data_IF_187892116063
#
_entry.id   IF_187892116063
#
_cell.length_a   1.000
_cell.length_b   1.000
_cell.length_c   1.000
_cell.angle_alpha   90.00
_cell.angle_beta   90.00
_cell.angle_gamma   90.00
#
_symmetry.space_group_name_H-M   'P 1'
#
loop_
_entity.id
_entity.type
_entity.pdbx_description
1 polymer ?
#
# COMPACT_ATOMS: atom_id res chain seq x y z
N UNK A 1 -10.37 -7.06 -2.59
CA UNK A 1 -8.88 -6.74 -2.24
C UNK A 1 -7.81 -7.82 -2.27
N UNK A 2 -8.23 -8.97 -1.67
CA UNK A 2 -7.22 -9.88 -1.74
C UNK A 2 -6.06 -10.71 -2.28
N UNK A 3 -7.04 -10.43 -3.76
CA UNK A 3 -5.85 -10.51 -5.00
C UNK A 3 -5.40 -9.65 -5.24
N UNK A 4 -5.57 -7.88 -5.40
CA UNK A 4 -5.13 -6.98 -5.84
C UNK A 4 -4.27 -6.57 -4.52
N UNK A 5 -4.11 -7.13 -3.81
CA UNK A 5 -2.76 -6.59 -2.76
C UNK A 5 -1.71 -7.57 -2.95
N UNK A 6 -1.68 -9.13 -3.04
CA UNK A 6 -0.56 -10.37 -3.56
C UNK A 6 0.53 -9.22 -4.21
N UNK A 7 0.51 -8.68 -4.51
CA UNK A 7 1.15 -8.52 -5.68
C UNK A 7 2.28 -7.59 -4.66
N UNK A 8 1.57 -6.35 -4.20
CA UNK A 8 2.31 -5.61 -3.31
C UNK A 8 3.22 -6.23 -1.79
N UNK A 9 2.28 -7.24 -1.04
CA UNK A 9 3.00 -8.17 -0.12
C UNK A 9 4.22 -8.85 -0.75
N UNK A 10 4.23 -9.41 -1.87
CA UNK A 10 5.32 -10.21 -2.24
C UNK A 10 6.40 -9.00 -2.35
N UNK A 11 5.85 -7.97 -2.84
CA UNK A 11 7.14 -6.62 -3.20
C UNK A 11 7.33 -6.55 -1.88
N UNK A 12 6.82 -6.35 -0.91
CA UNK A 12 7.58 -6.17 0.53
C UNK A 12 8.21 -6.71 1.01
N UNK A 13 7.58 -8.26 0.96
CA UNK A 13 8.10 -9.07 1.44
C UNK A 13 10.05 -9.14 1.02
N UNK A 14 10.05 -9.39 -0.42
CA UNK A 14 11.11 -9.57 -1.08
C UNK A 14 12.19 -8.29 -0.85
N UNK A 15 11.50 -7.26 -0.71
CA UNK A 15 12.22 -5.89 -0.17
C UNK A 15 12.74 -6.34 1.12
N UNK A 16 11.94 -6.50 2.00
CA UNK A 16 12.34 -6.69 3.55
C UNK A 16 13.22 -8.03 3.90
N UNK A 17 12.92 -8.72 3.33
CA UNK A 17 14.25 -10.20 3.37
C UNK A 17 15.84 -9.34 2.44
N UNK A 18 15.72 -8.67 1.85
CA UNK A 18 16.73 -7.99 0.86
C UNK A 18 17.28 -7.17 2.13
N UNK A 19 16.91 -6.26 2.74
CA UNK A 19 17.35 -5.08 3.50
C UNK A 19 17.44 -5.24 5.10
N UNK A 20 17.45 -6.95 5.23
CA UNK A 20 17.31 -7.06 6.70
C UNK A 20 15.83 -6.36 7.60
N UNK A 21 16.06 -6.34 8.89
CA UNK A 21 15.07 -5.66 10.24
C UNK A 21 15.92 -4.30 10.51
N UNK A 22 16.93 -4.25 9.92
CA UNK A 22 16.91 -2.88 10.73
C UNK A 22 17.08 -1.95 9.83
N UNK A 23 16.82 -2.20 8.56
CA UNK A 23 16.69 -0.95 7.36
C UNK A 23 15.05 -0.55 6.98
N UNK A 24 14.70 0.84 7.53
CA UNK A 24 13.40 1.19 7.65
C UNK A 24 12.93 1.24 6.38
N UNK A 25 11.44 0.35 5.84
CA UNK A 25 10.57 0.43 4.77
C UNK A 25 9.27 1.09 4.92
N UNK A 26 9.31 1.71 4.17
CA UNK A 26 8.19 2.67 3.69
C UNK A 26 7.30 2.14 2.72
N UNK A 27 5.46 1.87 2.60
CA UNK A 27 4.71 2.25 1.20
C UNK A 27 4.25 3.12 1.26
N UNK A 28 4.00 3.59 0.00
CA UNK A 28 2.77 4.96 -0.27
C UNK A 28 1.92 4.92 -1.05
N UNK A 29 1.04 4.92 -0.63
CA UNK A 29 -1.04 4.25 -1.20
C UNK A 29 -1.33 5.38 -1.67
N UNK A 30 -2.33 5.67 -2.11
CA UNK A 30 -3.60 6.34 -2.25
C UNK A 30 -4.34 5.85 -1.01
N UNK A 31 -4.78 7.17 -0.35
CA UNK A 31 -5.73 7.08 0.82
C UNK A 31 -7.20 6.39 0.35
N UNK A 32 -7.52 7.25 -1.14
CA UNK A 32 -8.96 6.98 -1.36
C UNK A 32 -9.06 7.58 -2.81
N UNK A 33 -9.27 6.41 -3.97
CA UNK A 33 -9.09 7.14 -5.10
C UNK A 33 -10.49 7.65 -5.48
N UNK A 34 -11.51 8.01 -4.83
CA UNK A 34 -12.64 8.97 -5.33
C UNK A 34 -13.81 8.28 -6.56
N UNK A 35 -13.06 6.80 -7.05
CA UNK A 35 -13.58 6.25 -8.06
C UNK A 35 -14.31 5.46 -7.92
N UNK A 36 -16.04 5.28 -8.89
CA UNK A 36 -16.52 3.66 -8.28
C UNK A 36 -15.69 2.14 -8.82
N UNK A 37 -15.57 1.68 -8.01
CA UNK A 37 -14.87 0.15 -8.33
C UNK A 37 -13.00 0.46 -8.14
N UNK A 38 -12.97 1.43 -7.67
CA UNK A 38 -11.53 1.94 -7.29
C UNK A 38 -11.41 1.32 -5.72
N UNK A 39 -10.16 1.93 -5.01
CA UNK A 39 -9.73 1.43 -3.79
C UNK A 39 -10.37 2.70 -2.91
N UNK A 40 -10.82 2.29 -2.20
CA UNK A 40 -11.07 3.37 -1.21
C UNK A 40 -10.58 3.56 0.31
N UNK A 41 -11.12 3.91 1.39
CA UNK A 41 -10.46 3.92 3.09
C UNK A 41 -10.56 2.44 3.44
N UNK A 42 -11.85 2.04 3.19
CA UNK A 42 -11.90 0.90 4.01
C UNK A 42 -11.25 -0.40 3.63
N UNK A 43 -10.82 0.02 2.25
CA UNK A 43 -9.97 -1.57 1.33
C UNK A 43 -8.34 -1.37 2.06
N UNK A 44 -8.14 0.54 2.41
CA UNK A 44 -7.07 0.15 2.61
C UNK A 44 -6.20 -0.16 4.19
N UNK A 45 -7.36 0.48 4.96
CA UNK A 45 -7.93 -0.34 6.35
C UNK A 45 -7.31 -1.52 6.48
N UNK A 46 -7.56 -2.22 5.29
CA UNK A 46 -7.13 -3.63 5.40
C UNK A 46 -5.67 -4.41 4.69
N UNK A 47 -5.68 -3.53 3.85
CA UNK A 47 -3.96 -3.33 3.24
C UNK A 47 -3.26 -2.82 3.96
N UNK A 48 -3.15 -2.15 4.85
CA UNK A 48 -2.50 -1.32 6.01
C UNK A 48 -2.06 -2.57 7.17
N UNK A 49 -3.07 -3.95 7.76
CA UNK A 49 -2.58 -4.49 8.23
C UNK A 49 -2.29 -5.31 7.96
N UNK A 50 -2.44 -5.87 6.87
CA UNK A 50 -1.63 -6.69 5.73
C UNK A 50 0.19 -6.24 5.82
N UNK A 51 0.22 -5.01 5.40
CA UNK A 51 1.41 -4.56 5.00
C UNK A 51 2.21 -4.31 6.67
N UNK A 52 1.72 -4.46 7.80
CA UNK A 52 2.39 -4.38 9.17
C UNK A 52 2.89 -5.70 9.66
N UNK A 53 1.94 -6.79 8.94
CA UNK A 53 2.13 -7.97 9.26
C UNK A 53 3.26 -8.35 8.23
N UNK A 54 3.63 -7.71 7.05
CA UNK A 54 4.28 -7.93 5.92
C UNK A 54 6.09 -7.03 6.42
N UNK A 55 6.19 -6.30 7.95
CA UNK A 55 7.13 -6.16 8.06
C UNK A 55 7.55 -4.44 7.48
N UNK A 56 6.06 -3.79 7.39
CA UNK A 56 6.63 -2.55 6.62
C UNK A 56 6.00 -1.35 8.07
N UNK A 57 7.48 -0.32 8.46
CA UNK A 57 7.38 0.31 9.25
C UNK A 57 6.66 1.49 9.31
N UNK A 58 6.10 2.10 8.48
CA UNK A 58 5.27 3.28 7.77
C UNK A 58 4.94 3.41 6.95
N UNK A 59 3.57 4.09 7.15
CA UNK A 59 2.81 3.91 5.87
C UNK A 59 2.74 5.49 5.49
N UNK A 60 3.18 6.28 3.89
CA UNK A 60 2.55 7.11 3.58
C UNK A 60 1.57 7.00 2.54
N UNK A 61 0.21 8.03 3.47
CA UNK A 61 -0.49 7.91 2.95
C UNK A 61 -0.76 9.61 1.76
N UNK A 62 -1.13 9.47 0.11
CA UNK A 62 -1.11 10.55 -0.13
C UNK A 62 -3.05 10.44 -0.74
N UNK A 63 -3.47 11.79 -1.85
CA UNK A 63 -4.52 11.61 -2.85
C UNK A 63 -3.98 11.79 -3.91
N UNK A 64 -3.95 11.05 -5.10
CA UNK A 64 -2.92 11.26 -6.45
C UNK A 64 -5.03 12.41 -6.76
N UNK A 65 -4.09 13.04 -7.53
CA UNK A 65 -5.04 14.19 -7.98
C UNK A 65 -5.35 13.76 -10.00
N UNK A 66 -6.36 13.02 -9.96
CA UNK A 66 -6.79 13.08 -11.13
C UNK A 66 -6.34 13.67 -12.06
N UNK A 67 -5.96 14.65 -12.35
CA UNK A 67 -5.77 15.78 -13.56
C UNK A 67 -6.38 15.13 -14.25
N UNK A 68 -7.65 15.38 -14.77
CA UNK A 68 -8.42 15.01 -15.91
C UNK A 68 -7.79 16.31 -16.97
N UNK A 69 -7.49 15.68 -17.56
CA UNK A 69 -6.65 16.52 -18.87
C UNK A 69 -7.70 17.05 -20.19
N UNK A 70 -8.76 17.16 -20.02
CA UNK A 70 -10.00 16.76 -21.03
C UNK A 70 -9.83 16.60 -22.37
#
# INVERSE_FOLDING_TARGET
INGRARFLLEVVKAVRKEVGEDFPVSVRLSADEMEPGSNHVIDNIYVARLLEQAGVDYLDFSNGSLFDSG
#
